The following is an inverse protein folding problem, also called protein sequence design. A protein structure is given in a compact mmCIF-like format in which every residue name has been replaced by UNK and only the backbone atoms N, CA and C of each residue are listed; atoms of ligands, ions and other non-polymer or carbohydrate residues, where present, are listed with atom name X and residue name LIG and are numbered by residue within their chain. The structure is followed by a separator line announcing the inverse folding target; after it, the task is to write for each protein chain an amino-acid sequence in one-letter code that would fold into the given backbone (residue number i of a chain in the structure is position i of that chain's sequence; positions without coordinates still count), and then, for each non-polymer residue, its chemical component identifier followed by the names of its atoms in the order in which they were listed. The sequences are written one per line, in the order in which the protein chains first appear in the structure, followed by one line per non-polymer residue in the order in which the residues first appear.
data_IF_493638132289
#
_entry.id   IF_493638132289
#
_cell.length_a   1.000
_cell.length_b   1.000
_cell.length_c   1.000
_cell.angle_alpha   90.00
_cell.angle_beta   90.00
_cell.angle_gamma   90.00
#
_symmetry.space_group_name_H-M   'P 1'
#
loop_
_entity.id
_entity.type
_entity.pdbx_description
1 polymer ?
#
# COMPACT_ATOMS: atom_id res chain seq x y z
N UNK A 1 19.28 -4.86 -9.78
CA UNK A 1 18.19 -4.09 -9.97
C UNK A 1 17.75 -3.18 -10.99
N UNK A 2 16.75 -2.78 -12.21
CA UNK A 2 16.78 -1.94 -12.82
C UNK A 2 15.78 -0.83 -11.85
N UNK A 3 15.96 0.42 -11.50
CA UNK A 3 16.13 1.68 -11.65
C UNK A 3 14.94 2.49 -12.29
N UNK A 4 13.92 2.89 -12.31
CA UNK A 4 12.25 3.31 -13.14
C UNK A 4 13.06 4.74 -12.70
N UNK A 5 13.37 5.35 -13.78
CA UNK A 5 12.97 7.00 -13.70
C UNK A 5 12.79 7.01 -15.17
N UNK A 6 11.60 7.38 -15.33
CA UNK A 6 10.46 8.08 -16.77
C UNK A 6 9.33 8.97 -16.18
N UNK A 7 9.10 10.05 -17.23
CA UNK A 7 8.23 10.52 -17.22
C UNK A 7 6.86 9.86 -17.00
N UNK A 8 5.87 10.75 -16.48
CA UNK A 8 4.36 10.38 -16.31
C UNK A 8 3.89 9.96 -17.85
N UNK A 9 3.18 9.23 -18.22
CA UNK A 9 2.02 8.96 -18.86
C UNK A 9 1.32 9.81 -18.91
N UNK A 10 0.23 10.62 -20.06
CA UNK A 10 -0.77 10.85 -19.78
C UNK A 10 -1.62 10.83 -18.60
N UNK A 11 -2.25 9.20 -18.64
CA UNK A 11 -3.49 9.35 -17.22
C UNK A 11 -2.74 8.86 -15.95
N UNK A 12 -1.29 8.90 -15.25
CA UNK A 12 -0.78 8.86 -14.60
C UNK A 12 -0.75 9.96 -14.11
N UNK A 13 -0.43 11.14 -15.20
CA UNK A 13 -0.39 12.57 -14.91
C UNK A 13 -1.52 13.40 -14.37
N UNK A 14 -2.83 13.04 -15.43
CA UNK A 14 -4.17 13.47 -14.51
C UNK A 14 -4.51 13.12 -13.45
N UNK A 15 -3.93 11.49 -13.25
CA UNK A 15 -4.20 10.83 -11.51
C UNK A 15 -3.23 12.17 -10.58
N UNK A 16 -2.38 12.25 -10.73
CA UNK A 16 -1.32 12.59 -10.47
C UNK A 16 -1.71 14.31 -9.53
N UNK A 17 -2.08 14.98 -10.68
CA UNK A 17 -3.15 16.39 -10.57
C UNK A 17 -3.81 16.37 -9.79
N UNK A 18 -4.75 15.14 -9.98
CA UNK A 18 -6.44 14.49 -9.24
C UNK A 18 -6.37 14.38 -8.12
N UNK A 19 -4.98 14.04 -7.48
CA UNK A 19 -4.81 13.77 -5.71
C UNK A 19 -4.21 15.07 -5.10
N UNK A 20 -4.24 16.21 -6.18
CA UNK A 20 -3.75 17.59 -5.24
C UNK A 20 -5.38 18.21 -4.85
N UNK A 21 -6.34 17.47 -5.33
CA UNK A 21 -7.64 18.07 -4.88
C UNK A 21 -8.73 16.53 -4.35
N UNK A 22 -7.64 15.80 -3.71
CA UNK A 22 -8.17 14.87 -2.55
C UNK A 22 -8.89 13.65 -3.52
N UNK A 23 -9.07 13.34 -4.40
CA UNK A 23 -9.23 12.59 -5.47
C UNK A 23 -8.00 11.07 -6.08
N UNK A 24 -8.28 9.92 -6.88
CA UNK A 24 -7.78 9.28 -6.72
C UNK A 24 -6.95 8.80 -6.38
N UNK A 25 -7.10 8.29 -4.88
CA UNK A 25 -6.65 7.29 -4.21
C UNK A 25 -7.32 5.98 -3.84
N UNK A 26 -6.79 5.15 -4.21
CA UNK A 26 -7.38 3.74 -3.65
C UNK A 26 -6.94 3.30 -2.49
N UNK A 27 -8.63 2.51 -1.83
CA UNK A 27 -8.36 1.94 -0.22
C UNK A 27 -9.27 0.81 -0.59
N UNK A 28 -8.46 -0.63 -0.07
CA UNK A 28 -9.06 -1.80 -0.79
C UNK A 28 -8.84 -2.30 0.97
N UNK A 29 -10.07 -3.09 1.17
CA UNK A 29 -9.76 -4.06 2.36
C UNK A 29 -10.06 -5.29 2.14
N UNK A 30 -8.81 -5.70 2.80
CA UNK A 30 -9.39 -7.42 3.16
C UNK A 30 -9.65 -8.21 4.54
N UNK A 31 -10.39 -8.51 4.88
CA UNK A 31 -10.70 -8.94 5.80
C UNK A 31 -10.02 -10.43 6.59
N UNK A 32 -9.39 -10.53 7.12
CA UNK A 32 -8.78 -11.81 7.69
C UNK A 32 -9.53 -12.64 8.75
N UNK A 33 -9.82 -13.96 9.22
CA UNK A 33 -10.32 -14.62 10.57
C UNK A 33 -8.73 -14.82 11.08
N UNK A 34 -8.53 -14.34 12.36
CA UNK A 34 -7.74 -14.55 13.28
C UNK A 34 -6.26 -13.70 13.05
N UNK A 35 -5.58 -13.54 13.66
CA UNK A 35 -4.36 -12.83 14.18
C UNK A 35 -3.24 -12.95 13.33
N UNK A 36 -3.30 -11.42 12.52
CA UNK A 36 -1.90 -11.06 11.39
C UNK A 36 -0.91 -10.84 12.64
N UNK A 37 0.49 -11.67 12.19
CA UNK A 37 1.59 -11.04 12.91
C UNK A 37 2.42 -9.87 12.38
N UNK A 38 2.85 -8.75 12.74
CA UNK A 38 3.06 -7.59 11.82
C UNK A 38 4.48 -7.38 11.19
N UNK A 39 5.60 -8.18 11.63
CA UNK A 39 7.08 -8.53 11.26
C UNK A 39 6.81 -9.83 10.46
N UNK A 40 5.76 -10.83 9.82
CA UNK A 40 5.55 -11.73 8.54
C UNK A 40 5.22 -10.62 7.81
N UNK A 41 4.27 -9.71 8.21
CA UNK A 41 3.49 -8.57 7.18
C UNK A 41 4.46 -8.00 6.54
N UNK A 42 5.30 -7.40 7.42
CA UNK A 42 6.71 -6.60 6.80
C UNK A 42 7.76 -7.17 6.11
N UNK A 43 7.70 -8.30 6.24
CA UNK A 43 8.86 -8.98 5.30
C UNK A 43 8.28 -9.79 4.21
N UNK A 44 6.54 -10.10 4.21
CA UNK A 44 5.76 -10.16 2.71
C UNK A 44 5.78 -9.27 1.88
N UNK A 45 5.61 -7.50 2.71
CA UNK A 45 5.44 -5.81 1.90
C UNK A 45 6.63 -5.89 1.46
N UNK A 46 8.09 -6.16 1.81
CA UNK A 46 9.42 -6.33 1.39
C UNK A 46 9.67 -6.85 0.46
N UNK A 47 9.09 -8.46 0.07
CA UNK A 47 8.43 -9.17 -0.72
C UNK A 47 7.98 -8.45 -2.25
N UNK A 48 6.79 -8.33 -2.01
CA UNK A 48 5.88 -7.39 -3.00
C UNK A 48 6.76 -6.70 -3.32
N UNK A 49 7.00 -5.64 -2.82
CA UNK A 49 8.20 -4.04 -2.78
C UNK A 49 9.23 -4.67 -4.15
N UNK A 50 10.35 -5.59 -4.11
CA UNK A 50 10.99 -6.14 -4.72
C UNK A 50 10.87 -6.36 -5.80
N UNK A 51 9.48 -7.66 -6.01
CA UNK A 51 8.88 -7.74 -7.34
C UNK A 51 7.85 -6.58 -7.78
N UNK A 52 7.38 -5.49 -7.47
CA UNK A 52 6.18 -4.92 -8.35
C UNK A 52 7.14 -3.88 -8.23
N UNK A 53 7.50 -3.46 -9.56
CA UNK A 53 8.78 -2.21 -9.65
C UNK A 53 7.82 -0.57 -9.73
N UNK A 54 6.47 -0.87 -9.90
CA UNK A 54 5.55 0.01 -9.11
C UNK A 54 5.59 0.65 -7.57
N UNK A 55 5.98 -0.63 -7.12
CA UNK A 55 5.34 -0.32 -5.59
C UNK A 55 7.27 0.48 -5.04
N UNK A 56 7.72 0.76 -5.97
CA UNK A 56 9.13 1.02 -5.73
C UNK A 56 9.33 1.99 -6.24
N UNK A 57 8.29 3.02 -6.68
CA UNK A 57 8.77 4.76 -7.40
C UNK A 57 7.84 5.50 -6.03
N UNK A 58 7.99 6.65 -5.91
CA UNK A 58 7.22 8.01 -6.03
C UNK A 58 7.60 9.01 -6.93
N UNK A 59 6.39 9.57 -6.69
CA UNK A 59 6.78 10.90 -7.90
C UNK A 59 7.30 12.00 -7.09
N UNK A 60 8.47 13.03 -8.07
CA UNK A 60 9.02 13.90 -8.37
C UNK A 60 8.83 14.78 -9.72
N UNK A 61 8.82 15.85 -8.69
CA UNK A 61 8.38 17.46 -10.17
C UNK A 61 9.22 17.76 -10.34
N UNK A 62 9.33 17.84 -12.23
CA UNK A 62 11.08 18.44 -12.68
C UNK A 62 10.30 19.88 -13.39
N UNK A 63 11.40 20.62 -14.02
CA UNK A 63 10.70 21.68 -14.74
C UNK A 63 10.18 21.21 -16.10
N UNK A 64 10.43 19.86 -17.10
CA UNK A 64 9.25 19.81 -17.62
C UNK A 64 7.81 18.58 -17.86
N UNK A 65 8.30 18.28 -16.04
CA UNK A 65 6.83 17.22 -15.70
C UNK A 65 7.35 16.27 -14.15
N UNK A 66 6.18 16.08 -14.22
CA UNK A 66 6.31 14.82 -13.49
C UNK A 66 6.85 13.71 -13.44
N UNK A 67 7.83 12.64 -13.12
CA UNK A 67 8.58 11.32 -13.13
C UNK A 67 8.43 10.18 -12.10
N UNK A 68 7.92 9.27 -12.75
CA UNK A 68 8.40 8.25 -11.45
C UNK A 68 9.63 8.03 -11.16
N UNK A 69 10.37 7.96 -9.97
CA UNK A 69 11.42 7.88 -9.43
C UNK A 69 11.15 6.64 -8.23
N UNK A 70 12.34 5.78 -8.76
CA UNK A 70 12.76 4.73 -7.83
C UNK A 70 13.77 5.04 -6.80
N UNK A 71 14.51 6.46 -6.84
CA UNK A 71 15.64 6.70 -5.99
C UNK A 71 15.27 6.62 -4.48
N UNK A 72 15.86 6.35 -3.50
CA UNK A 72 16.26 6.26 -1.98
C UNK A 72 15.08 5.66 -1.58
N UNK A 73 14.19 4.82 -1.94
CA UNK A 73 12.81 4.33 -1.73
C UNK A 73 12.82 4.43 -0.68
N UNK A 74 12.27 4.21 0.33
CA UNK A 74 11.69 3.71 1.68
C UNK A 74 10.62 2.29 1.67
N UNK A 75 10.79 1.41 2.35
CA UNK A 75 9.98 0.21 2.66
C UNK A 75 8.51 0.25 2.70
N UNK A 76 7.63 -0.25 2.02
CA UNK A 76 6.35 0.59 2.13
C UNK A 76 5.51 0.77 3.52
N UNK A 77 5.41 1.77 4.13
CA UNK A 77 4.83 2.30 5.58
C UNK A 77 3.35 0.87 5.81
N UNK A 78 3.86 0.37 7.44
CA UNK A 78 2.86 -0.57 7.86
C UNK A 78 2.64 0.28 9.22
N UNK A 79 1.40 0.66 9.52
CA UNK A 79 0.63 1.04 10.70
C UNK A 79 0.24 0.09 11.35
N UNK A 80 0.19 -0.40 12.72
CA UNK A 80 -0.81 -1.48 13.47
C UNK A 80 -1.39 -0.62 14.53
N UNK A 81 -2.40 -1.10 14.59
CA UNK A 81 -3.69 -0.59 15.49
C UNK A 81 -4.71 -1.60 15.77
N UNK A 82 -4.12 -1.38 17.21
CA UNK A 82 -5.56 -2.60 17.52
C UNK A 82 -6.73 -2.40 17.98
N UNK A 83 -7.33 -3.36 17.19
CA UNK A 83 -8.50 -3.08 17.17
C UNK A 83 -10.02 -2.79 18.70
N UNK A 84 -10.31 -1.86 18.08
CA UNK A 84 -11.53 -1.17 19.72
C UNK A 84 -12.37 -1.73 19.25
N UNK A 85 -13.20 -1.43 17.75
CA UNK A 85 -14.45 -1.47 17.39
C UNK A 85 -14.73 -2.08 16.23
N UNK A 86 -15.76 -3.02 16.00
CA UNK A 86 -16.48 -3.43 14.72
C UNK A 86 -16.57 -2.90 13.08
N UNK A 87 -16.26 -1.29 13.50
CA UNK A 87 -16.67 -0.72 12.46
C UNK A 87 -15.75 0.41 11.99
N UNK A 88 -14.24 0.24 13.29
CA UNK A 88 -13.64 1.16 13.25
C UNK A 88 -12.62 1.28 11.88
N UNK A 89 -12.69 0.15 11.03
CA UNK A 89 -11.69 -0.31 9.50
C UNK A 89 -12.51 1.02 8.66
N UNK A 90 -13.54 1.15 8.88
CA UNK A 90 -14.54 2.01 7.56
C UNK A 90 -13.80 3.98 8.02
N UNK A 91 -13.83 4.06 9.18
CA UNK A 91 -13.19 5.24 9.91
C UNK A 91 -11.71 5.41 9.31
N UNK A 92 -11.01 4.22 9.65
CA UNK A 92 -10.13 4.40 9.13
C UNK A 92 -9.57 4.41 7.36
N UNK A 93 -10.04 3.84 6.93
CA UNK A 93 -10.66 4.06 5.34
C UNK A 93 -11.07 5.05 4.81
N UNK A 94 -12.00 5.62 5.78
CA UNK A 94 -12.35 7.25 4.92
C UNK A 94 -11.35 7.94 5.56
N UNK A 95 -10.14 8.09 6.58
CA UNK A 95 -9.33 8.84 6.77
C UNK A 95 -8.17 8.62 5.33
N UNK A 96 -7.99 7.59 5.17
CA UNK A 96 -7.03 7.30 4.34
C UNK A 96 -7.19 7.69 3.15
N UNK A 97 -8.78 7.54 2.54
CA UNK A 97 -9.27 8.35 1.37
C UNK A 97 -8.61 9.90 1.20
N UNK A 98 -8.79 10.62 2.18
CA UNK A 98 -8.41 12.02 2.20
C UNK A 98 -6.77 12.31 2.89
N UNK A 99 -5.87 11.38 3.06
CA UNK A 99 -4.93 11.38 3.10
C UNK A 99 -3.90 11.70 2.10
N UNK A 100 -3.26 12.72 1.28
CA UNK A 100 -2.57 12.71 0.11
C UNK A 100 -1.29 12.06 0.14
N UNK A 101 -0.58 11.67 -0.92
CA UNK A 101 1.10 10.78 -0.73
C UNK A 101 1.62 11.96 -0.60
N UNK A 102 2.88 11.60 0.21
CA UNK A 102 3.71 12.89 0.39
C UNK A 102 4.97 12.83 -0.43
N UNK A 103 5.91 13.67 -0.98
CA UNK A 103 7.09 13.58 -1.90
C UNK A 103 8.32 13.05 -0.70
N UNK A 104 8.27 12.11 -0.03
CA UNK A 104 9.30 12.39 0.92
C UNK A 104 10.02 11.00 0.58
N UNK A 105 10.18 10.44 -0.24
CA UNK A 105 10.83 9.09 -0.86
C UNK A 105 10.01 7.86 -0.37
N UNK A 106 8.64 7.81 -0.21
CA UNK A 106 7.89 6.90 0.59
C UNK A 106 7.29 6.40 -0.76
N UNK A 107 6.99 5.53 -0.59
CA UNK A 107 6.23 4.48 -1.94
C UNK A 107 5.03 4.93 -2.02
N UNK A 108 4.54 4.68 -3.78
CA UNK A 108 2.83 5.33 -3.12
C UNK A 108 2.10 4.13 -3.10
N UNK A 109 2.23 3.45 -2.03
CA UNK A 109 1.39 2.24 -1.18
C UNK A 109 1.79 2.45 0.14
N UNK A 110 1.00 2.03 1.10
CA UNK A 110 0.85 2.17 2.08
C UNK A 110 -0.60 1.47 2.55
N UNK A 111 0.09 0.74 4.05
CA UNK A 111 -1.31 -0.50 4.98
C UNK A 111 -1.06 -0.08 6.32
N UNK A 112 -2.16 -0.24 6.30
CA UNK A 112 -2.25 0.20 7.81
C UNK A 112 -3.11 -1.40 8.23
N UNK A 113 -2.63 -2.07 9.28
CA UNK A 113 -3.21 -3.31 9.74
C UNK A 113 -3.67 -3.00 10.86
N UNK A 114 -5.09 -3.27 11.19
CA UNK A 114 -6.34 -2.92 12.21
C UNK A 114 -6.11 -4.20 12.68
N UNK A 115 -5.36 -4.71 14.00
CA UNK A 115 -5.31 -6.05 14.55
C UNK A 115 -6.32 -6.22 15.48
N UNK A 116 -6.39 -7.57 15.35
CA UNK A 116 -7.72 -8.37 16.46
C UNK A 116 -7.02 -8.73 17.80
N UNK A 117 -7.83 -7.93 18.71
CA UNK A 117 -7.40 -8.74 19.95
C UNK A 117 -7.59 -10.12 20.65
N UNK A 118 -8.45 -10.70 19.88
CA UNK A 118 -9.23 -11.77 19.91
C UNK A 118 -7.95 -12.66 18.98
N UNK A 119 -7.66 -14.23 19.17
CA UNK A 119 -7.09 -15.16 18.50
C UNK A 119 -7.96 -15.34 17.40
N UNK A 120 -9.16 -15.52 17.56
CA UNK A 120 -10.49 -16.19 16.51
C UNK A 120 -10.99 -14.55 16.13
N UNK A 121 -10.99 -13.88 16.47
CA UNK A 121 -11.09 -12.09 15.87
C UNK A 121 -11.19 -12.11 14.91
N UNK A 122 -11.96 -10.98 13.98
CA UNK A 122 -11.69 -10.68 12.57
C UNK A 122 -10.06 -9.52 12.62
N UNK A 123 -9.45 -9.40 11.71
CA UNK A 123 -8.37 -8.03 11.48
C UNK A 123 -8.71 -7.98 10.45
N UNK A 124 -8.48 -6.48 9.69
CA UNK A 124 -8.32 -6.28 8.63
C UNK A 124 -7.07 -5.37 7.92
N UNK A 125 -6.66 -5.86 7.09
CA UNK A 125 -5.69 -5.45 6.14
C UNK A 125 -6.21 -4.18 5.31
N UNK A 126 -5.73 -2.87 5.34
CA UNK A 126 -5.82 -2.05 4.72
C UNK A 126 -5.17 -1.02 3.69
N UNK A 127 -5.37 -1.50 2.41
CA UNK A 127 -4.50 -0.94 1.42
C UNK A 127 -4.61 -0.33 1.00
N UNK A 128 -3.36 1.24 0.76
CA UNK A 128 -3.77 2.58 0.09
C UNK A 128 -3.32 2.87 -0.92
N UNK A 129 -3.31 2.70 -2.12
CA UNK A 129 -2.47 3.27 -3.25
C UNK A 129 -2.77 4.65 -3.98
N UNK A 130 -1.76 5.40 -4.16
CA UNK A 130 -1.99 6.11 -5.34
C UNK A 130 -2.55 5.42 -7.10
N UNK A 131 -3.80 5.95 -7.49
CA UNK A 131 -4.00 5.73 -8.43
C UNK A 131 -3.24 5.78 -9.50
N UNK A 132 -1.79 6.49 -10.16
CA UNK A 132 -1.02 6.47 -10.72
C UNK A 132 -0.40 5.46 -11.02
N UNK A 133 0.00 3.99 -10.09
CA UNK A 133 0.36 2.98 -9.67
C UNK A 133 -0.18 1.98 -9.52
N UNK A 134 -1.81 2.30 -9.92
CA UNK A 134 -2.58 0.67 -9.43
C UNK A 134 -3.84 0.96 -10.53
N UNK A 135 -4.50 -0.11 -10.68
CA UNK A 135 -5.70 -0.38 -10.90
C UNK A 135 -6.63 -1.24 -9.87
N UNK A 136 -8.00 -1.76 -10.26
CA UNK A 136 -8.75 -2.24 -9.68
C UNK A 136 -8.43 -3.86 -9.59
N UNK A 137 -7.56 -4.29 -10.82
CA UNK A 137 -6.77 -5.56 -10.94
C UNK A 137 -6.03 -5.70 -10.40
N UNK A 138 -5.04 -4.94 -10.41
CA UNK A 138 -3.59 -4.66 -9.76
C UNK A 138 -3.93 -4.53 -8.13
N UNK A 139 -4.95 -3.49 -7.78
CA UNK A 139 -5.36 -4.45 -6.14
C UNK A 139 -5.42 -5.53 -5.75
N UNK A 140 -6.51 -6.01 -6.62
CA UNK A 140 -6.61 -7.51 -6.21
C UNK A 140 -5.92 -7.66 -5.79
N UNK A 141 -4.64 -8.08 -7.01
CA UNK A 141 -3.47 -9.32 -7.55
C UNK A 141 -2.60 -9.06 -6.31
N UNK A 142 -2.41 -7.55 -5.89
CA UNK A 142 -1.57 -7.14 -4.69
C UNK A 142 -2.04 -7.84 -3.53
N UNK A 143 -3.31 -7.83 -3.12
CA UNK A 143 -3.85 -8.62 -1.69
C UNK A 143 -3.57 -10.09 -1.98
N UNK A 144 -4.13 -10.38 -2.90
CA UNK A 144 -3.65 -12.28 -3.20
C UNK A 144 -2.12 -12.51 -3.02
N UNK A 145 -1.39 -11.86 -3.87
CA UNK A 145 -0.15 -11.87 -3.60
C UNK A 145 0.36 -11.89 -2.58
N UNK A 146 -0.43 -10.78 -1.55
CA UNK A 146 0.32 -10.40 -0.15
C UNK A 146 0.09 -11.87 1.23
N UNK A 147 -1.39 -12.38 0.50
CA UNK A 147 -1.94 -13.40 1.69
C UNK A 147 -0.75 -14.47 1.50
N UNK A 148 -0.72 -15.01 0.11
CA UNK A 148 -0.07 -16.54 -0.32
C UNK A 148 1.25 -16.15 0.35
N UNK A 149 2.14 -15.04 -0.02
CA UNK A 149 3.47 -14.37 0.72
C UNK A 149 3.32 -14.97 2.31
N UNK A 150 2.53 -14.53 2.63
CA UNK A 150 2.45 -14.34 4.35
C UNK A 150 2.08 -15.54 4.45
N UNK A 151 1.45 -16.52 4.16
CA UNK A 151 1.10 -17.58 4.25
C UNK A 151 2.39 -18.27 4.39
N UNK A 152 3.02 -18.51 2.96
CA UNK A 152 4.32 -19.51 2.76
C UNK A 152 5.45 -18.69 3.58
N UNK A 153 5.62 -17.64 4.74
CA UNK A 153 6.58 -17.55 5.35
C UNK A 153 5.99 -17.95 6.78
N UNK A 154 5.19 -18.00 7.15
CA UNK A 154 4.26 -18.13 8.37
C UNK A 154 4.70 -19.43 8.52
N UNK A 155 4.46 -20.52 7.46
CA UNK A 155 4.72 -21.63 7.38
C UNK A 155 6.36 -22.34 7.10
N UNK A 156 7.07 -21.33 6.87
CA UNK A 156 8.42 -21.65 7.23
C UNK A 156 8.88 -21.37 8.50
N UNK A 157 8.30 -20.54 9.38
CA UNK A 157 8.33 -20.02 10.70
C UNK A 157 7.96 -21.45 12.08
N UNK A 158 7.33 -22.03 11.68
CA UNK A 158 7.00 -23.42 12.37
C UNK A 158 7.89 -24.40 12.41
#
# INVERSE_FOLDING_TARGET
MSSVERKLGSIENLFHIIQEFGGMIDVNIARIEGNVQPDILQKTLLLLQNRYPLLRVHIIELEDGAYFSSHKIKQIPLQVITKTDENQWVQIAESELHKKFSQNFHPLCRITLLKSSSRDGISEIIATFHHAISDGLSCLNFLENLLIYYNEILNKKK
#
